data_IF_297301265532
#
_entry.id   IF_297301265532
#
_cell.length_a   1.000
_cell.length_b   1.000
_cell.length_c   1.000
_cell.angle_alpha   90.00
_cell.angle_beta   90.00
_cell.angle_gamma   90.00
#
_symmetry.space_group_name_H-M   'P 1'
#
loop_
_entity.id
_entity.type
_entity.pdbx_description
1 polymer ?
#
# COMPACT_ATOMS: atom_id res chain seq x y z
N UNK A 1 -54.33 43.22 39.98
CA UNK A 1 -54.00 44.42 41.02
C UNK A 1 -54.41 45.29 40.27
N UNK A 2 -54.18 46.45 40.71
CA UNK A 2 -54.46 48.16 40.57
C UNK A 2 -53.96 48.09 39.26
N UNK A 3 -54.51 49.61 38.50
CA UNK A 3 -55.82 50.27 38.43
C UNK A 3 -55.07 51.75 38.95
N UNK A 4 -54.80 52.88 37.90
CA UNK A 4 -55.14 54.47 38.38
C UNK A 4 -54.43 54.76 37.00
N UNK A 5 -55.44 55.87 36.15
CA UNK A 5 -56.16 56.63 36.24
C UNK A 5 -56.10 57.78 37.37
N UNK A 6 -55.89 59.03 36.56
CA UNK A 6 -55.88 60.58 37.03
C UNK A 6 -55.62 61.68 36.26
N UNK A 7 -56.91 61.88 35.48
CA UNK A 7 -57.60 62.88 35.95
C UNK A 7 -56.49 64.33 35.78
N UNK A 8 -56.83 65.34 34.63
CA UNK A 8 -56.72 66.92 34.78
C UNK A 8 -56.50 68.25 35.89
N UNK A 9 -55.50 68.98 35.29
CA UNK A 9 -55.63 70.33 35.40
C UNK A 9 -55.87 71.12 34.96
N UNK A 10 -56.47 72.31 34.48
CA UNK A 10 -57.10 73.19 33.51
C UNK A 10 -56.58 74.37 33.87
N UNK A 11 -55.47 75.17 33.56
CA UNK A 11 -55.71 76.88 33.87
C UNK A 11 -54.82 77.32 32.15
N UNK A 12 -55.68 78.38 31.81
CA UNK A 12 -55.49 79.47 31.32
C UNK A 12 -55.12 80.62 31.73
N UNK A 13 -54.31 80.85 30.89
CA UNK A 13 -54.03 82.39 30.59
C UNK A 13 -53.50 83.20 29.32
N UNK A 14 -54.20 83.91 28.56
CA UNK A 14 -53.52 84.55 27.37
C UNK A 14 -51.91 85.01 27.70
N UNK A 15 -51.09 84.74 26.53
CA UNK A 15 -50.01 85.79 26.08
C UNK A 15 -49.75 85.84 24.23
N UNK A 16 -49.36 87.15 24.53
CA UNK A 16 -49.48 87.68 22.84
C UNK A 16 -48.11 87.23 21.82
N UNK A 17 -48.48 86.84 20.82
CA UNK A 17 -47.38 86.62 19.95
C UNK A 17 -45.82 87.45 19.77
N UNK A 18 -44.71 86.87 19.61
CA UNK A 18 -43.57 87.41 19.03
C UNK A 18 -43.05 86.25 19.03
N UNK A 19 -42.19 86.16 17.86
CA UNK A 19 -40.96 85.71 17.26
C UNK A 19 -40.02 84.85 18.32
N UNK A 20 -39.82 83.50 17.81
CA UNK A 20 -38.66 82.84 17.71
C UNK A 20 -38.49 82.19 16.52
N UNK A 21 -37.72 83.11 15.61
CA UNK A 21 -37.36 82.43 14.71
C UNK A 21 -36.18 80.79 14.98
N UNK A 22 -36.74 79.73 14.94
CA UNK A 22 -36.54 78.58 15.78
C UNK A 22 -34.62 78.61 14.71
N UNK A 23 -33.67 78.26 15.69
CA UNK A 23 -31.99 78.69 15.48
C UNK A 23 -31.99 77.43 14.25
N UNK A 24 -31.20 78.35 13.54
CA UNK A 24 -30.56 77.37 12.44
C UNK A 24 -29.13 76.80 13.15
N UNK A 25 -28.69 75.89 13.59
CA UNK A 25 -27.19 75.85 14.27
C UNK A 25 -26.59 75.87 13.28
N UNK A 26 -25.22 76.58 14.03
CA UNK A 26 -23.83 76.74 13.12
C UNK A 26 -23.70 76.15 12.35
N UNK A 27 -23.14 76.63 10.77
CA UNK A 27 -23.53 75.94 9.85
C UNK A 27 -21.86 75.43 9.67
N UNK A 28 -21.13 75.79 10.86
CA UNK A 28 -19.69 75.40 11.38
C UNK A 28 -20.18 73.88 12.32
N UNK A 29 -21.04 73.90 12.71
CA UNK A 29 -21.41 72.21 13.90
C UNK A 29 -21.92 71.38 12.58
N UNK A 30 -22.60 71.42 11.49
CA UNK A 30 -23.09 70.66 10.26
C UNK A 30 -22.13 70.09 9.74
N UNK A 31 -20.72 70.70 9.01
CA UNK A 31 -19.89 70.39 8.92
C UNK A 31 -18.77 69.42 9.30
N UNK A 32 -18.69 69.46 10.82
CA UNK A 32 -18.31 68.67 11.75
C UNK A 32 -18.99 67.00 12.13
N UNK A 33 -20.57 67.59 12.38
CA UNK A 33 -21.32 66.35 12.60
C UNK A 33 -20.62 65.39 11.22
N UNK A 34 -21.27 65.47 9.74
CA UNK A 34 -20.69 64.94 8.50
C UNK A 34 -19.53 64.44 8.32
N UNK A 35 -18.76 64.79 8.60
CA UNK A 35 -16.95 64.60 9.26
C UNK A 35 -16.78 62.98 10.13
N UNK A 36 -17.73 63.54 11.16
CA UNK A 36 -17.73 62.01 11.94
C UNK A 36 -18.41 61.11 11.41
N UNK A 37 -19.73 61.26 11.02
CA UNK A 37 -20.22 60.35 9.99
C UNK A 37 -19.63 59.61 9.05
N UNK A 38 -19.03 60.72 8.41
CA UNK A 38 -17.69 59.91 7.04
C UNK A 38 -16.84 59.09 7.35
N UNK A 39 -16.42 59.60 9.31
CA UNK A 39 -15.12 58.98 9.64
C UNK A 39 -15.72 57.64 10.21
N UNK A 40 -17.04 57.41 10.81
CA UNK A 40 -17.90 56.19 11.18
C UNK A 40 -18.36 55.25 9.89
N UNK A 41 -18.61 55.93 9.16
CA UNK A 41 -18.78 54.68 7.99
C UNK A 41 -17.50 54.25 7.42
N UNK A 42 -16.54 55.24 7.09
CA UNK A 42 -15.19 54.37 6.75
C UNK A 42 -14.37 53.52 7.69
N UNK A 43 -14.52 53.73 8.85
CA UNK A 43 -14.63 52.94 9.76
C UNK A 43 -15.28 51.74 9.90
N UNK A 44 -16.28 51.38 9.31
CA UNK A 44 -17.42 50.56 9.85
C UNK A 44 -17.06 49.89 8.19
N UNK A 45 -16.93 50.27 7.15
CA UNK A 45 -16.59 49.64 5.86
C UNK A 45 -15.23 49.21 5.76
N UNK A 46 -14.26 49.31 6.52
CA UNK A 46 -12.90 48.31 6.58
C UNK A 46 -12.92 47.77 7.77
N UNK A 47 -13.84 47.54 8.72
CA UNK A 47 -13.94 46.48 9.19
C UNK A 47 -14.66 45.24 8.51
N UNK A 48 -16.04 45.67 7.99
CA UNK A 48 -16.49 44.52 7.07
C UNK A 48 -15.86 44.25 6.02
N UNK A 49 -15.00 45.38 5.30
CA UNK A 49 -14.13 44.28 4.48
C UNK A 49 -13.05 43.63 4.83
N UNK A 50 -12.55 43.63 6.14
CA UNK A 50 -11.17 43.17 6.84
C UNK A 50 -12.06 41.79 7.06
N UNK A 51 -13.54 41.27 7.23
CA UNK A 51 -14.04 40.38 7.94
C UNK A 51 -13.99 39.43 6.44
N UNK A 52 -14.44 40.05 5.54
CA UNK A 52 -14.80 39.76 4.41
C UNK A 52 -13.59 38.98 3.94
N UNK A 53 -12.71 39.85 3.64
CA UNK A 53 -10.73 39.25 3.24
C UNK A 53 -10.37 38.02 4.83
N UNK A 54 -10.68 38.24 5.58
CA UNK A 54 -10.58 36.93 6.40
C UNK A 54 -11.50 35.92 5.87
N UNK A 55 -12.82 35.97 5.80
CA UNK A 55 -13.47 34.67 5.38
C UNK A 55 -12.90 34.37 4.34
N UNK A 56 -12.88 35.16 3.05
CA UNK A 56 -12.34 34.84 1.54
C UNK A 56 -10.88 33.85 2.17
N UNK A 57 -9.94 34.54 2.66
CA UNK A 57 -8.63 33.76 3.27
C UNK A 57 -8.52 32.35 3.88
N UNK A 58 -9.79 32.44 4.89
CA UNK A 58 -9.97 31.13 5.51
C UNK A 58 -10.33 30.19 4.02
N UNK A 59 -11.66 30.45 3.69
CA UNK A 59 -12.24 29.41 2.37
C UNK A 59 -11.36 28.97 1.31
N UNK A 60 -10.45 29.82 1.41
CA UNK A 60 -9.14 29.48 -0.01
C UNK A 60 -8.26 28.81 0.72
N UNK A 61 -7.42 28.55 2.29
CA UNK A 61 -6.91 27.84 2.89
C UNK A 61 -7.71 26.13 3.16
N UNK A 62 -9.25 26.29 3.19
CA UNK A 62 -9.66 24.93 3.45
C UNK A 62 -9.78 24.32 2.31
N UNK A 63 -10.33 24.68 1.42
CA UNK A 63 -10.03 24.29 -0.27
C UNK A 63 -8.89 23.89 -0.06
N UNK A 64 -7.52 24.63 -0.31
CA UNK A 64 -6.62 24.03 -0.57
C UNK A 64 -6.14 22.86 0.60
N UNK A 65 -6.15 22.87 1.40
CA UNK A 65 -6.32 21.88 2.38
C UNK A 65 -6.77 20.70 1.93
N UNK A 66 -8.05 20.55 1.05
CA UNK A 66 -9.06 19.30 0.63
C UNK A 66 -8.01 18.78 -0.74
N UNK A 67 -7.71 19.98 -1.21
CA UNK A 67 -7.09 19.40 -2.43
C UNK A 67 -6.01 19.02 -2.44
N UNK A 68 -5.07 19.13 -1.85
CA UNK A 68 -4.22 18.44 -0.89
C UNK A 68 -4.27 17.04 -0.36
N UNK A 69 -5.20 16.86 0.25
CA UNK A 69 -5.53 15.40 0.86
C UNK A 69 -6.03 14.93 -0.16
N UNK A 70 -6.98 15.03 -0.69
CA UNK A 70 -7.39 14.48 -1.74
C UNK A 70 -6.17 13.99 -2.99
N UNK A 71 -5.14 14.87 -3.15
CA UNK A 71 -4.33 14.49 -4.03
C UNK A 71 -3.02 13.53 -3.46
N UNK A 72 -3.19 13.51 -2.22
CA UNK A 72 -2.22 12.81 -1.48
C UNK A 72 -3.17 11.75 -0.88
N UNK A 73 -3.64 10.82 -0.79
CA UNK A 73 -4.90 10.03 -1.39
C UNK A 73 -4.88 9.44 -2.48
N UNK A 74 -4.79 10.44 -3.68
CA UNK A 74 -4.69 9.18 -5.00
C UNK A 74 -3.46 9.00 -5.40
N UNK A 75 -2.41 9.97 -5.08
CA UNK A 75 -0.98 9.69 -5.38
C UNK A 75 -0.41 8.17 -4.44
N UNK A 76 -1.35 8.11 -3.31
CA UNK A 76 -0.96 6.71 -2.18
C UNK A 76 -1.56 5.39 -2.95
N UNK A 77 -3.36 5.60 -3.60
CA UNK A 77 -3.58 4.89 -3.98
C UNK A 77 -2.80 4.38 -5.63
N UNK A 78 -2.48 5.23 -5.84
CA UNK A 78 -1.68 4.92 -7.41
C UNK A 78 -0.04 4.04 -7.37
N UNK A 79 0.24 4.61 -6.18
CA UNK A 79 1.35 3.79 -5.38
C UNK A 79 0.79 2.68 -5.35
N UNK A 80 0.07 2.22 -4.58
CA UNK A 80 -0.33 1.20 -4.08
C UNK A 80 -0.76 -0.18 -5.15
N UNK A 81 -1.30 0.06 -6.18
CA UNK A 81 -1.56 -0.31 -7.39
C UNK A 81 -0.22 -0.69 -7.75
N UNK A 82 0.60 0.49 -8.16
CA UNK A 82 1.54 -0.60 -8.90
C UNK A 82 2.79 -1.14 -7.60
N UNK A 83 2.62 -1.11 -6.70
CA UNK A 83 3.27 -2.49 -6.07
C UNK A 83 2.58 -3.59 -5.80
N UNK A 84 1.29 -3.39 -5.72
CA UNK A 84 0.39 -5.02 -5.94
C UNK A 84 0.67 -5.56 -7.87
N UNK A 85 0.73 -4.58 -8.65
CA UNK A 85 0.66 -5.11 -9.87
C UNK A 85 2.42 -6.26 -9.90
N UNK A 86 3.74 -4.83 -9.51
CA UNK A 86 4.72 -5.15 -9.42
C UNK A 86 5.05 -7.14 -8.76
N UNK A 87 4.28 -7.02 -7.22
CA UNK A 87 4.26 -8.23 -6.57
C UNK A 87 3.51 -9.54 -7.57
N UNK A 88 2.40 -9.28 -7.90
CA UNK A 88 1.43 -10.14 -8.75
C UNK A 88 2.76 -10.62 -10.42
N UNK A 89 3.26 -9.70 -10.78
CA UNK A 89 4.47 -9.62 -12.01
C UNK A 89 5.42 -10.82 -11.55
N UNK A 90 5.66 -10.52 -10.51
CA UNK A 90 7.10 -11.32 -9.45
C UNK A 90 6.50 -12.68 -9.06
N UNK A 91 5.09 -12.96 -8.61
CA UNK A 91 4.57 -14.11 -8.16
C UNK A 91 4.51 -15.11 -9.38
N UNK A 92 3.52 -14.37 -11.06
CA UNK A 92 3.79 -14.88 -11.94
C UNK A 92 4.94 -15.74 -11.85
N UNK A 93 6.28 -14.61 -12.67
CA UNK A 93 7.45 -15.09 -13.10
C UNK A 93 7.84 -16.48 -12.02
N UNK A 94 7.90 -16.56 -10.97
CA UNK A 94 7.56 -17.45 -10.15
C UNK A 94 7.60 -18.48 -10.40
N UNK A 95 6.28 -18.30 -10.12
CA UNK A 95 5.00 -20.11 -10.71
C UNK A 95 5.45 -20.57 -12.19
N UNK A 96 6.18 -19.89 -13.26
CA UNK A 96 6.64 -20.33 -14.36
C UNK A 96 7.64 -20.75 -14.08
N UNK A 97 8.98 -20.45 -13.50
CA UNK A 97 10.21 -20.72 -12.85
C UNK A 97 9.99 -22.01 -12.50
N UNK A 98 9.13 -22.00 -10.92
CA UNK A 98 8.25 -23.48 -10.34
C UNK A 98 8.43 -24.46 -11.56
N UNK A 99 7.37 -24.29 -12.34
CA UNK A 99 7.31 -25.33 -13.29
C UNK A 99 8.35 -25.66 -14.49
N UNK A 100 9.30 -24.59 -14.83
CA UNK A 100 10.40 -24.71 -15.32
C UNK A 100 11.11 -25.76 -14.49
N UNK A 101 11.40 -25.67 -13.66
CA UNK A 101 12.27 -26.62 -12.76
C UNK A 101 11.62 -28.03 -12.30
N UNK A 102 10.44 -28.42 -12.12
CA UNK A 102 9.58 -29.45 -12.12
C UNK A 102 9.38 -30.07 -13.35
N UNK A 103 9.13 -29.94 -14.32
CA UNK A 103 9.68 -30.47 -15.53
C UNK A 103 10.94 -30.99 -15.90
N UNK A 104 11.64 -30.16 -15.38
CA UNK A 104 13.35 -30.29 -15.83
C UNK A 104 13.81 -31.70 -14.57
N UNK A 105 13.38 -31.51 -13.25
CA UNK A 105 13.18 -32.67 -12.54
C UNK A 105 12.54 -33.74 -12.60
N UNK A 106 11.49 -33.66 -12.84
CA UNK A 106 10.25 -35.04 -13.65
C UNK A 106 11.19 -35.69 -14.65
N UNK A 107 11.75 -34.85 -15.72
CA UNK A 107 12.40 -35.37 -16.79
C UNK A 107 13.76 -35.98 -16.44
N UNK A 108 14.23 -36.18 -15.01
CA UNK A 108 15.74 -36.51 -14.60
C UNK A 108 14.97 -37.69 -13.48
N UNK A 109 14.42 -37.37 -13.10
CA UNK A 109 13.68 -38.68 -12.57
C UNK A 109 13.34 -39.88 -13.19
N UNK A 110 12.74 -39.67 -14.55
CA UNK A 110 12.64 -40.38 -15.43
C UNK A 110 13.42 -41.42 -16.22
N UNK A 111 14.40 -40.48 -16.61
CA UNK A 111 15.61 -40.64 -17.36
C UNK A 111 16.54 -41.71 -16.37
N UNK A 112 16.45 -41.46 -14.49
CA UNK A 112 17.54 -42.46 -13.86
C UNK A 112 16.42 -43.68 -13.91
N UNK A 113 15.10 -43.60 -13.88
CA UNK A 113 14.20 -44.79 -13.73
C UNK A 113 14.11 -45.01 -14.49
N UNK A 114 14.16 -45.23 -15.93
CA UNK A 114 14.34 -45.87 -17.23
C UNK A 114 15.64 -46.64 -17.43
N UNK A 115 17.34 -45.53 -16.83
CA UNK A 115 18.41 -46.07 -16.80
C UNK A 115 18.58 -47.29 -15.65
N UNK A 116 17.52 -47.25 -14.46
CA UNK A 116 17.69 -48.66 -13.54
C UNK A 116 16.99 -49.75 -14.28
N UNK A 117 15.45 -49.56 -15.00
CA UNK A 117 15.29 -50.75 -15.57
C UNK A 117 15.98 -51.15 -16.15
N UNK A 118 16.43 -51.29 -17.13
CA UNK A 118 17.35 -51.48 -18.13
C UNK A 118 18.46 -52.21 -17.68
N UNK A 119 19.54 -51.45 -16.49
CA UNK A 119 20.85 -52.10 -16.11
C UNK A 119 19.91 -53.28 -14.88
N UNK A 120 18.72 -53.45 -14.61
CA UNK A 120 18.38 -54.56 -14.25
C UNK A 120 18.03 -55.76 -15.21
N UNK A 121 17.35 -55.08 -16.16
CA UNK A 121 17.54 -56.00 -17.35
C UNK A 121 18.79 -57.11 -17.96
N UNK A 122 19.53 -56.08 -17.98
CA UNK A 122 20.98 -56.43 -18.41
C UNK A 122 21.57 -57.10 -17.28
N UNK A 123 21.18 -57.27 -16.24
CA UNK A 123 21.60 -57.78 -14.82
C UNK A 123 22.57 -57.13 -13.87
N UNK A 124 22.86 -55.88 -13.88
CA UNK A 124 23.50 -54.64 -12.99
C UNK A 124 22.71 -54.78 -11.79
N UNK A 125 23.78 -55.07 -10.38
CA UNK A 125 23.13 -54.66 -9.39
C UNK A 125 22.85 -53.08 -9.34
N UNK A 126 22.03 -52.15 -9.26
CA UNK A 126 21.19 -50.99 -9.10
C UNK A 126 20.79 -50.62 -8.00
N UNK A 127 21.28 -51.43 -6.62
CA UNK A 127 20.67 -51.17 -5.07
C UNK A 127 21.12 -49.69 -4.94
N UNK A 128 21.69 -49.21 -4.94
CA UNK A 128 22.47 -48.26 -4.98
C UNK A 128 21.84 -46.85 -5.38
N UNK A 129 21.43 -46.79 -6.57
CA UNK A 129 20.97 -46.17 -7.81
C UNK A 129 19.51 -46.14 -7.65
N UNK A 130 18.64 -47.29 -7.11
CA UNK A 130 17.48 -47.03 -6.57
C UNK A 130 17.35 -46.30 -5.09
N UNK A 131 18.26 -46.34 -4.50
CA UNK A 131 18.42 -45.62 -2.96
C UNK A 131 18.48 -44.27 -3.58
N UNK A 132 19.51 -43.20 -4.00
CA UNK A 132 19.89 -42.65 -4.91
C UNK A 132 18.54 -41.82 -5.42
N UNK A 133 17.51 -42.28 -5.95
CA UNK A 133 16.21 -42.06 -6.84
C UNK A 133 15.45 -41.71 -5.84
N UNK A 134 15.50 -42.12 -4.81
CA UNK A 134 14.42 -42.26 -3.38
C UNK A 134 15.57 -40.90 -2.55
N UNK A 135 16.28 -40.59 -2.73
CA UNK A 135 17.09 -39.36 -2.26
C UNK A 135 16.83 -38.20 -2.78
N UNK A 136 16.84 -38.30 -4.32
CA UNK A 136 16.74 -37.49 -5.20
C UNK A 136 15.33 -36.93 -5.38
N UNK A 137 13.95 -37.83 -4.78
CA UNK A 137 12.59 -37.54 -5.28
C UNK A 137 12.50 -37.16 -3.81
N UNK A 138 13.07 -37.38 -2.52
CA UNK A 138 12.44 -36.28 -1.56
C UNK A 138 13.39 -34.73 -1.18
N UNK A 139 14.72 -34.79 -2.32
CA UNK A 139 15.04 -33.08 -2.48
C UNK A 139 14.28 -32.80 -3.11
N UNK A 140 13.41 -33.12 -4.19
CA UNK A 140 12.74 -32.70 -5.52
C UNK A 140 11.44 -32.17 -4.23
N UNK A 141 10.91 -32.79 -3.49
CA UNK A 141 9.90 -32.44 -2.67
C UNK A 141 10.37 -31.59 -1.95
N UNK A 142 11.15 -31.53 -0.84
CA UNK A 142 11.13 -30.49 -0.12
C UNK A 142 11.61 -29.11 -0.98
N UNK A 143 12.34 -28.39 -1.88
CA UNK A 143 12.19 -27.76 -3.05
C UNK A 143 10.86 -27.22 -3.58
N UNK A 144 9.97 -29.01 -3.77
CA UNK A 144 8.45 -28.61 -4.17
C UNK A 144 7.61 -27.34 -3.01
N UNK A 145 7.69 -27.81 -1.67
CA UNK A 145 7.38 -27.51 -0.81
C UNK A 145 8.20 -26.15 -0.12
N UNK A 146 9.07 -25.67 -0.36
CA UNK A 146 10.09 -24.68 0.35
C UNK A 146 9.40 -23.46 -1.30
N UNK A 147 9.35 -23.79 -2.25
CA UNK A 147 9.10 -22.78 -3.35
C UNK A 147 7.13 -22.44 -2.99
N UNK A 148 6.17 -23.39 -2.59
CA UNK A 148 5.32 -23.05 -2.65
C UNK A 148 5.51 -21.70 -1.18
N UNK A 149 5.67 -21.97 -0.38
CA UNK A 149 6.05 -21.23 1.18
C UNK A 149 6.50 -19.76 0.51
N UNK A 150 7.38 -20.15 -0.38
CA UNK A 150 7.77 -18.35 -0.74
C UNK A 150 6.93 -17.84 -1.38
N UNK A 151 6.27 -18.32 -2.30
CA UNK A 151 4.87 -18.10 -3.14
C UNK A 151 3.58 -17.48 -2.61
N UNK A 152 3.30 -18.41 -1.73
CA UNK A 152 2.32 -17.88 -0.75
C UNK A 152 3.03 -16.78 0.54
N UNK A 153 3.94 -16.59 0.95
CA UNK A 153 4.64 -15.44 1.52
C UNK A 153 4.86 -13.95 0.57
N UNK A 154 5.30 -14.15 -0.77
CA UNK A 154 5.48 -13.11 -1.54
C UNK A 154 3.75 -12.56 -1.61
N UNK A 155 2.85 -13.84 -1.93
CA UNK A 155 1.46 -13.35 -2.00
C UNK A 155 0.72 -12.53 -0.65
N UNK A 156 1.28 -12.95 0.49
CA UNK A 156 0.41 -12.46 1.35
C UNK A 156 0.76 -10.85 1.85
N UNK A 157 2.29 -11.00 1.13
CA UNK A 157 2.66 -9.38 1.44
C UNK A 157 1.86 -8.16 0.71
N UNK A 158 1.14 -8.53 -0.04
CA UNK A 158 -0.21 -7.64 -0.86
C UNK A 158 -1.36 -7.34 0.12
N UNK A 159 -1.35 -7.96 0.92
CA UNK A 159 -2.56 -7.64 2.35
C UNK A 159 -2.03 -6.32 3.20
N UNK A 160 -0.54 -6.01 3.24
CA UNK A 160 0.12 -4.72 3.44
C UNK A 160 0.44 -3.80 2.87
N UNK A 161 0.15 -3.91 1.48
CA UNK A 161 0.72 -2.76 0.42
C UNK A 161 0.03 -1.75 0.84
N UNK A 162 -1.20 -1.39 1.58
CA UNK A 162 -2.04 0.01 1.55
C UNK A 162 -2.74 0.26 2.89
N UNK A 163 -1.60 0.53 3.71
CA UNK A 163 -2.31 1.01 4.79
C UNK A 163 -1.17 1.33 5.60
N UNK A 164 -1.15 1.87 6.98
CA UNK A 164 -0.23 1.80 7.80
C UNK A 164 0.43 1.03 8.14
N UNK A 165 0.68 -0.36 8.05
CA UNK A 165 1.28 -1.52 7.68
C UNK A 165 2.91 -1.70 7.07
N UNK A 166 3.58 -0.63 7.03
CA UNK A 166 4.71 -0.16 5.96
C UNK A 166 5.97 -1.33 6.87
N UNK A 167 5.67 -1.32 8.12
CA UNK A 167 6.74 -1.75 8.84
C UNK A 167 6.02 -3.54 8.56
N UNK A 168 5.03 -4.47 8.58
CA UNK A 168 4.70 -5.37 8.64
C UNK A 168 4.98 -5.86 7.33
N UNK A 169 4.60 -5.10 6.19
CA UNK A 169 5.05 -5.12 4.51
C UNK A 169 6.36 -5.14 4.58
N UNK A 170 7.25 -4.35 5.00
CA UNK A 170 8.63 -4.59 5.15
C UNK A 170 9.01 -6.25 5.68
N UNK A 171 8.92 -6.19 6.87
CA UNK A 171 8.98 -7.99 7.45
C UNK A 171 8.60 -9.38 6.60
N UNK A 172 7.43 -9.42 5.54
CA UNK A 172 7.05 -10.20 5.02
C UNK A 172 8.10 -9.99 4.03
N UNK A 173 8.41 -9.06 3.23
CA UNK A 173 8.97 -8.99 2.36
C UNK A 173 11.13 -9.68 2.54
N UNK A 174 11.01 -9.34 3.60
CA UNK A 174 12.60 -10.23 4.75
C UNK A 174 12.34 -11.25 4.23
N UNK A 175 11.06 -11.56 4.96
CA UNK A 175 10.79 -13.32 5.52
C UNK A 175 10.56 -14.05 3.98
N UNK A 176 9.92 -13.04 3.03
CA UNK A 176 10.10 -13.92 1.57
C UNK A 176 11.21 -13.99 0.73
N UNK A 177 12.30 -13.49 0.66
CA UNK A 177 13.89 -12.85 0.27
C UNK A 177 14.83 -14.67 1.10
N UNK A 178 14.44 -14.59 2.53
CA UNK A 178 15.15 -15.78 3.25
C UNK A 178 14.23 -17.39 2.75
N UNK A 179 13.20 -17.37 2.57
CA UNK A 179 12.65 -18.34 1.64
C UNK A 179 13.26 -18.39 0.42
N UNK A 180 13.14 -17.51 -0.29
CA UNK A 180 13.91 -18.02 -1.85
C UNK A 180 15.08 -17.85 -1.63
N UNK A 181 15.92 -17.45 -0.49
CA UNK A 181 17.13 -18.48 0.07
C UNK A 181 17.56 -19.66 -0.26
N UNK A 182 16.40 -20.16 0.43
CA UNK A 182 16.69 -21.60 0.82
C UNK A 182 16.21 -22.50 -0.64
N UNK A 183 15.30 -21.97 -1.36
CA UNK A 183 15.03 -22.61 -2.59
C UNK A 183 15.79 -22.24 -3.87
N UNK A 184 16.73 -21.40 -3.25
CA UNK A 184 18.19 -21.97 -4.20
C UNK A 184 19.37 -22.64 -3.78
N UNK A 185 19.62 -23.39 -2.72
CA UNK A 185 19.94 -23.69 -2.12
C UNK A 185 19.75 -25.22 -1.87
N UNK A 186 18.04 -25.62 -2.17
CA UNK A 186 17.65 -26.88 -2.96
C UNK A 186 17.52 -27.04 -4.11
N UNK A 187 18.25 -26.03 -4.99
CA UNK A 187 18.11 -26.18 -6.62
C UNK A 187 19.89 -26.97 -6.53
N UNK A 188 20.74 -25.97 -5.89
CA UNK A 188 21.83 -26.86 -5.62
C UNK A 188 22.07 -27.54 -5.14
N UNK A 189 21.63 -28.33 -4.18
CA UNK A 189 21.78 -29.87 -3.34
C UNK A 189 20.92 -30.28 -4.40
N UNK A 190 20.12 -30.50 -5.29
CA UNK A 190 19.47 -31.40 -6.03
C UNK A 190 20.45 -31.62 -7.17
N UNK A 191 21.18 -30.51 -8.01
CA UNK A 191 22.00 -30.49 -8.90
C UNK A 191 23.35 -31.26 -8.52
N UNK A 192 24.34 -30.92 -7.34
CA UNK A 192 25.23 -31.53 -6.65
C UNK A 192 24.81 -33.05 -6.29
N UNK A 193 23.55 -33.76 -5.66
CA UNK A 193 23.50 -34.82 -5.16
C UNK A 193 23.62 -35.18 -6.51
N UNK A 194 22.58 -34.93 -8.01
CA UNK A 194 23.06 -36.04 -8.93
C UNK A 194 24.10 -35.84 -9.92
N UNK A 195 24.97 -34.42 -9.78
CA UNK A 195 26.18 -34.45 -10.28
C UNK A 195 27.34 -35.20 -9.47
N UNK A 196 27.45 -35.64 -8.08
CA UNK A 196 28.52 -36.04 -7.27
C UNK A 196 28.25 -37.47 -6.73
N UNK A 197 26.85 -37.72 -6.39
CA UNK A 197 26.20 -39.03 -6.03
C UNK A 197 25.97 -40.20 -7.29
N UNK A 198 25.03 -39.95 -7.93
CA UNK A 198 24.26 -40.20 -8.79
C UNK A 198 24.94 -40.62 -10.00
N UNK A 199 25.77 -39.66 -10.36
CA UNK A 199 26.38 -39.75 -11.94
C UNK A 199 27.55 -40.93 -11.64
N UNK A 200 28.42 -41.12 -10.17
CA UNK A 200 29.54 -41.91 -9.37
C UNK A 200 29.02 -42.89 -9.42
N UNK A 201 28.15 -43.48 -8.71
CA UNK A 201 27.42 -44.48 -8.59
C UNK A 201 26.84 -44.97 -9.92
N UNK A 202 25.99 -44.76 -11.07
CA UNK A 202 26.27 -45.31 -12.22
C UNK A 202 27.55 -45.35 -13.48
N UNK A 203 28.66 -44.86 -12.96
CA UNK A 203 29.58 -45.19 -13.40
C UNK A 203 30.27 -46.20 -12.60
N UNK A 204 29.74 -46.34 -11.57
CA UNK A 204 30.63 -47.54 -10.62
C UNK A 204 29.45 -48.68 -10.93
N UNK A 205 28.46 -48.65 -10.94
CA UNK A 205 27.29 -49.84 -11.72
C UNK A 205 27.70 -50.28 -13.36
N UNK A 206 28.58 -49.33 -14.04
CA UNK A 206 28.65 -49.72 -15.38
C UNK A 206 29.87 -50.66 -15.34
N UNK A 207 31.20 -50.31 -13.97
CA UNK A 207 32.13 -51.31 -14.14
C UNK A 207 32.08 -52.56 -13.16
N UNK A 208 30.72 -52.59 -12.92
CA UNK A 208 30.59 -54.89 -12.56
C UNK A 208 30.69 -55.43 -14.45
N UNK A 209 31.45 -56.08 -13.65
CA UNK A 209 31.73 -57.11 -14.81
C UNK A 209 30.64 -58.33 -14.21
N UNK A 210 29.79 -58.22 -15.54
CA UNK A 210 28.87 -59.49 -15.90
C UNK A 210 29.59 -60.51 -16.44
N UNK A 211 29.28 -61.86 -15.95
CA UNK A 211 29.68 -62.38 -16.88
C UNK A 211 28.70 -63.10 -17.73
N UNK A 212 28.35 -62.60 -19.02
CA UNK A 212 27.55 -63.08 -20.02
C UNK A 212 27.98 -64.10 -20.26
N UNK A 213 27.48 -64.97 -19.60
CA UNK A 213 27.60 -66.35 -19.96
C UNK A 213 26.74 -67.15 -20.87
N UNK A 214 27.04 -67.67 -22.05
CA UNK A 214 26.33 -68.11 -23.54
C UNK A 214 25.73 -68.68 -23.84
N UNK A 215 24.64 -68.26 -24.08
CA UNK A 215 23.19 -69.20 -24.84
C UNK A 215 23.19 -69.14 -26.33
#
# INVERSE_FOLDING_TARGET
MKKTIFTIALVSLMFIPILTLALMPPLKENKRAEKRENIQANQVQRKTDSEVRKADIEAAREEKMKLRQELKEKLTEEKCQRIEERINKKVSLFEEKKKSHLAAYENLKNRISQFITNAEEEGYDVTKLKADLAILKEKINTFTQDYATYISKLKGSKNYTCGHSEGDFKGELVEARALLKIVHEDAQEIREYFQLTVKDDVKAMKNQTIDKTEE
#
